data_IF_626830302430
#
_entry.id   IF_626830302430
#
_cell.length_a   1.000
_cell.length_b   1.000
_cell.length_c   1.000
_cell.angle_alpha   90.00
_cell.angle_beta   90.00
_cell.angle_gamma   90.00
#
_symmetry.space_group_name_H-M   'P 1'
#
loop_
_entity.id
_entity.type
_entity.pdbx_description
1 polymer ?
#
# COMPACT_ATOMS: atom_id res chain seq x y z
N UNK A 1 -14.80 6.13 -22.66
CA UNK A 1 -13.31 4.80 -21.85
C UNK A 1 -13.74 4.80 -20.76
N UNK A 2 -13.74 3.43 -20.04
CA UNK A 2 -13.88 3.23 -18.73
C UNK A 2 -12.13 3.21 -18.54
N UNK A 3 -11.91 4.18 -17.25
CA UNK A 3 -10.73 4.09 -16.59
C UNK A 3 -10.20 3.09 -16.33
N UNK A 4 -9.15 2.40 -16.88
CA UNK A 4 -8.62 1.37 -16.29
C UNK A 4 -8.16 1.54 -15.18
N UNK A 5 -8.45 1.02 -14.00
CA UNK A 5 -8.69 0.98 -12.74
C UNK A 5 -7.91 -0.33 -11.61
N UNK A 6 -6.73 -0.77 -11.77
CA UNK A 6 -5.76 -1.70 -11.03
C UNK A 6 -5.69 -1.46 -9.55
N UNK A 7 -5.99 -2.32 -8.86
CA UNK A 7 -5.50 -2.08 -7.14
C UNK A 7 -4.72 -3.18 -7.30
N UNK A 8 -3.45 -2.55 -6.80
CA UNK A 8 -2.59 -3.33 -6.33
C UNK A 8 -2.01 -4.16 -5.17
N UNK A 9 -1.45 -5.15 -4.65
CA UNK A 9 -0.96 -5.65 -4.02
C UNK A 9 0.97 -6.00 -4.40
N UNK A 10 1.37 -5.70 -3.39
CA UNK A 10 2.71 -5.43 -3.34
C UNK A 10 3.20 -7.41 -3.01
N UNK A 11 3.04 -8.26 -3.68
CA UNK A 11 4.05 -9.40 -3.31
C UNK A 11 4.72 -9.46 -2.18
N UNK A 12 4.85 -10.88 -1.44
CA UNK A 12 5.77 -10.61 -0.14
C UNK A 12 5.83 -9.31 0.92
N UNK A 13 4.72 -8.48 0.72
CA UNK A 13 5.05 -7.55 2.07
C UNK A 13 4.12 -7.94 2.25
N UNK A 14 4.08 -7.65 3.72
CA UNK A 14 2.61 -7.69 4.84
C UNK A 14 1.66 -6.63 4.19
N UNK A 15 0.26 -7.53 4.28
CA UNK A 15 -1.24 -7.13 3.86
C UNK A 15 -1.69 -5.16 4.67
N UNK A 16 -1.63 -5.17 3.69
CA UNK A 16 -2.85 -3.36 4.15
C UNK A 16 -3.05 -3.32 5.58
N UNK A 17 -2.96 -2.32 6.30
CA UNK A 17 -3.70 -2.31 7.76
C UNK A 17 -4.84 -1.60 7.86
N UNK A 18 -5.64 -2.28 6.91
CA UNK A 18 -7.16 -1.52 6.59
C UNK A 18 -7.38 -1.91 5.56
N UNK A 19 -8.82 -1.44 4.83
CA UNK A 19 -9.68 -1.37 3.46
C UNK A 19 -9.08 -0.56 2.80
N UNK A 20 -7.81 -1.17 2.02
CA UNK A 20 -7.38 -0.27 1.30
C UNK A 20 -5.94 -0.82 0.15
N UNK A 21 -5.55 -0.85 -0.48
CA UNK A 21 -4.48 -1.41 -1.55
C UNK A 21 -3.14 -0.85 -1.33
N UNK A 22 -1.87 -1.24 -1.17
CA UNK A 22 -0.60 -0.48 -1.47
C UNK A 22 -0.37 0.46 -2.44
N UNK A 23 -0.71 0.49 -3.40
CA UNK A 23 -1.45 1.90 -4.80
C UNK A 23 -2.47 1.36 -5.86
N UNK A 24 -2.73 2.17 -6.60
CA UNK A 24 -3.83 1.77 -7.22
C UNK A 24 -3.06 2.85 -8.74
N UNK A 25 -2.83 1.76 -10.04
CA UNK A 25 -2.83 2.51 -11.12
C UNK A 25 -4.13 2.92 -12.14
N UNK A 26 -4.20 4.01 -12.55
CA UNK A 26 -5.39 4.78 -12.93
C UNK A 26 -4.55 5.79 -14.07
N UNK A 27 -5.07 5.67 -15.33
CA UNK A 27 -4.61 6.91 -16.27
C UNK A 27 -3.55 6.95 -16.26
N UNK A 28 -2.14 5.99 -16.25
CA UNK A 28 -1.26 6.32 -16.60
C UNK A 28 -0.23 6.59 -15.18
N UNK A 29 -0.91 6.60 -14.37
CA UNK A 29 -0.40 7.43 -12.85
C UNK A 29 -0.68 5.97 -12.30
N UNK A 30 0.39 5.70 -10.94
CA UNK A 30 0.21 5.05 -9.65
C UNK A 30 0.24 6.26 -8.57
N UNK A 31 -0.58 5.60 -7.64
CA UNK A 31 -0.79 6.30 -6.99
C UNK A 31 -0.42 5.19 -5.13
N UNK A 32 0.22 5.68 -4.32
CA UNK A 32 0.99 5.12 -3.41
C UNK A 32 -0.07 5.84 -1.92
N UNK A 33 -0.12 4.51 -0.70
CA UNK A 33 -0.94 4.85 0.22
C UNK A 33 0.42 5.12 1.04
N UNK A 34 0.11 5.53 1.97
CA UNK A 34 0.58 6.34 3.05
C UNK A 34 1.53 5.23 3.67
N UNK A 35 2.70 5.07 4.10
CA UNK A 35 3.35 3.95 4.17
C UNK A 35 3.55 4.25 5.97
N UNK A 36 3.61 2.97 6.63
CA UNK A 36 3.90 2.40 8.16
C UNK A 36 5.20 2.39 8.57
N UNK A 37 5.32 2.91 9.28
CA UNK A 37 6.82 2.58 10.09
C UNK A 37 7.01 1.34 10.25
N UNK A 38 6.69 -0.02 9.37
CA UNK A 38 6.97 -1.17 9.93
C UNK A 38 7.87 -2.04 9.09
N UNK A 39 8.34 -3.02 9.07
CA UNK A 39 9.44 -4.00 8.63
C UNK A 39 8.47 -4.18 7.32
N UNK A 40 9.21 -5.20 6.38
CA UNK A 40 8.20 -6.19 5.51
C UNK A 40 7.64 -6.83 5.81
N UNK A 41 7.92 -7.57 7.04
CA UNK A 41 7.16 -8.30 7.79
C UNK A 41 5.96 -8.14 8.54
N UNK A 42 6.00 -6.50 8.37
CA UNK A 42 5.00 -5.94 9.32
C UNK A 42 4.81 -5.63 10.25
N UNK A 43 6.02 -5.99 11.03
CA UNK A 43 6.41 -5.74 12.70
C UNK A 43 6.77 -4.48 12.72
N UNK A 44 5.87 -3.86 13.84
CA UNK A 44 6.29 -2.08 14.40
C UNK A 44 7.89 -2.10 14.74
N UNK A 45 8.10 -0.48 14.01
CA UNK A 45 9.69 -0.17 14.54
C UNK A 45 9.49 0.16 15.90
N UNK A 46 10.14 0.11 17.06
CA UNK A 46 9.59 0.60 18.35
C UNK A 46 10.36 2.25 18.01
N UNK A 47 9.98 3.36 19.39
CA UNK A 47 9.33 4.11 19.49
C UNK A 47 8.65 4.82 18.06
N UNK A 48 7.89 4.39 17.49
CA UNK A 48 7.27 5.32 16.16
C UNK A 48 5.82 5.48 16.59
N UNK A 49 5.61 6.90 16.75
CA UNK A 49 3.88 6.58 16.77
C UNK A 49 3.30 7.02 15.04
N UNK A 50 1.75 6.35 15.48
CA UNK A 50 1.21 6.16 14.66
C UNK A 50 0.47 7.57 13.67
#
# INVERSE_FOLDING_TARGET
MSADITLNSSAGSFPPAGHYSHSTTAGGFVFISGQLPVTFDGEKKSGCLF
#
